data_IF_376387880819
#
_entry.id   IF_376387880819
#
_cell.length_a   1.000
_cell.length_b   1.000
_cell.length_c   1.000
_cell.angle_alpha   90.00
_cell.angle_beta   90.00
_cell.angle_gamma   90.00
#
_symmetry.space_group_name_H-M   'P 1'
#
loop_
_entity.id
_entity.type
_entity.pdbx_description
1 polymer ?
#
# COMPACT_ATOMS: atom_id res chain seq x y z
N UNK A 1 56.45 47.03 17.53
CA UNK A 1 56.33 48.77 16.91
C UNK A 1 55.11 48.97 16.48
N UNK A 2 54.81 50.02 17.04
CA UNK A 2 54.01 50.96 16.78
C UNK A 2 52.17 50.74 16.09
N UNK A 3 50.94 50.68 16.38
CA UNK A 3 50.18 51.50 16.70
C UNK A 3 49.99 52.74 15.26
N UNK A 4 48.40 52.63 15.13
CA UNK A 4 47.72 53.66 15.01
C UNK A 4 46.39 53.61 14.29
N UNK A 5 45.10 54.09 15.57
CA UNK A 5 43.94 54.13 15.47
C UNK A 5 43.81 54.96 14.61
N UNK A 6 42.35 55.30 13.57
CA UNK A 6 42.02 56.31 12.91
C UNK A 6 40.32 55.96 13.70
N UNK A 7 39.93 56.83 13.78
CA UNK A 7 38.58 57.44 14.45
C UNK A 7 38.01 57.88 13.49
N UNK A 8 37.01 57.91 12.79
CA UNK A 8 36.25 58.91 11.86
C UNK A 8 34.74 58.39 12.09
N UNK A 9 34.19 59.73 12.71
CA UNK A 9 32.63 60.14 13.18
C UNK A 9 32.07 60.23 11.75
N UNK A 10 31.31 59.42 11.31
CA UNK A 10 30.08 59.66 10.50
C UNK A 10 28.41 59.69 10.50
N UNK A 11 27.57 60.52 10.46
CA UNK A 11 26.35 61.18 11.20
C UNK A 11 25.53 60.23 10.38
N UNK A 12 24.48 59.83 11.22
CA UNK A 12 23.33 59.42 11.35
C UNK A 12 22.49 60.23 10.71
N UNK A 13 21.56 59.74 9.99
CA UNK A 13 20.07 60.34 8.94
C UNK A 13 19.32 59.39 9.50
N UNK A 14 18.47 59.54 9.81
CA UNK A 14 17.01 59.13 9.94
C UNK A 14 15.88 59.21 8.87
N UNK A 15 15.59 58.36 8.57
CA UNK A 15 15.03 58.08 7.59
C UNK A 15 13.64 57.56 7.72
N UNK A 16 12.46 58.08 8.00
CA UNK A 16 11.48 57.96 9.20
C UNK A 16 10.42 57.08 7.55
N UNK A 17 10.47 55.83 7.02
CA UNK A 17 9.49 55.44 6.59
C UNK A 17 8.24 55.00 6.88
N UNK A 18 7.25 55.30 6.85
CA UNK A 18 6.06 54.94 7.06
C UNK A 18 5.96 53.67 6.13
N UNK A 19 5.51 52.60 7.50
CA UNK A 19 4.98 51.34 7.13
C UNK A 19 3.23 51.87 7.19
N UNK A 20 2.46 51.50 6.41
CA UNK A 20 1.47 51.00 6.01
C UNK A 20 1.01 49.52 6.11
N UNK A 21 0.52 49.24 7.43
CA UNK A 21 0.31 47.98 7.34
C UNK A 21 -0.77 47.41 6.34
N UNK A 22 -0.76 46.57 5.27
CA UNK A 22 -1.95 46.23 5.40
C UNK A 22 -1.83 44.44 5.93
N UNK A 23 -3.05 44.91 6.70
CA UNK A 23 -3.47 43.25 6.82
C UNK A 23 -4.12 42.22 6.31
N UNK A 24 -3.03 41.22 5.99
CA UNK A 24 -3.51 40.03 5.15
C UNK A 24 -4.43 39.70 6.15
N UNK A 25 -5.58 39.59 6.37
CA UNK A 25 -6.36 38.28 6.89
C UNK A 25 -6.33 37.10 6.59
N UNK A 26 -5.70 36.35 7.10
CA UNK A 26 -5.47 34.94 6.94
C UNK A 26 -6.83 34.11 7.39
N UNK A 27 -7.37 33.91 6.47
CA UNK A 27 -8.39 32.72 6.21
C UNK A 27 -8.38 31.54 7.22
N UNK A 28 -8.72 31.50 8.27
CA UNK A 28 -8.49 30.43 9.21
C UNK A 28 -9.18 29.08 8.19
N UNK A 29 -8.70 28.61 7.79
CA UNK A 29 -9.41 27.12 7.25
C UNK A 29 -8.89 26.33 8.50
N UNK A 30 -10.09 26.56 9.24
CA UNK A 30 -10.56 25.53 10.21
C UNK A 30 -10.67 24.08 9.50
N UNK A 31 -9.70 23.26 8.94
CA UNK A 31 -9.85 22.37 8.44
C UNK A 31 -11.23 21.18 9.80
N UNK A 32 -12.11 21.22 9.55
CA UNK A 32 -13.33 20.48 10.20
C UNK A 32 -12.76 19.35 11.30
N UNK A 33 -12.99 19.48 12.04
CA UNK A 33 -12.48 18.05 12.94
C UNK A 33 -13.40 16.38 12.16
N UNK A 34 -12.66 15.67 11.96
CA UNK A 34 -13.13 14.45 11.58
C UNK A 34 -14.20 14.32 12.58
N UNK A 35 -15.35 13.78 11.69
CA UNK A 35 -16.23 12.74 12.22
C UNK A 35 -16.60 11.88 13.34
N UNK A 36 -17.06 11.67 14.05
CA UNK A 36 -16.74 10.92 15.27
C UNK A 36 -16.69 9.90 14.88
N UNK A 37 -17.41 9.05 13.99
CA UNK A 37 -17.51 8.13 12.87
C UNK A 37 -16.41 8.09 12.09
N UNK A 38 -15.04 8.79 11.57
CA UNK A 38 -14.43 8.67 10.83
C UNK A 38 -12.51 8.69 11.81
N UNK A 39 -13.30 8.49 13.00
CA UNK A 39 -11.82 8.27 13.98
C UNK A 39 -11.56 6.80 13.72
N UNK A 40 -10.16 6.78 13.43
CA UNK A 40 -9.69 5.01 13.81
C UNK A 40 -9.22 4.84 14.95
N UNK A 41 -9.83 3.58 15.30
CA UNK A 41 -10.16 2.51 16.78
C UNK A 41 -8.64 2.09 16.75
N UNK A 42 -8.19 2.32 18.01
CA UNK A 42 -7.09 0.79 18.24
C UNK A 42 -7.26 -0.37 18.15
N UNK A 43 -6.72 -0.92 17.17
CA UNK A 43 -7.11 -2.44 17.18
C UNK A 43 -5.73 -3.51 17.32
N UNK A 44 -6.01 -4.54 18.39
CA UNK A 44 -4.79 -5.50 18.49
C UNK A 44 -5.84 -7.00 18.33
N UNK A 45 -5.02 -7.45 16.91
CA UNK A 45 -5.32 -8.76 16.46
C UNK A 45 -4.30 -9.82 16.48
N UNK A 46 -5.36 -11.07 16.45
CA UNK A 46 -4.55 -12.11 16.47
C UNK A 46 -4.41 -12.40 15.15
N UNK A 47 -3.15 -13.83 14.91
CA UNK A 47 -3.19 -14.18 13.39
C UNK A 47 -4.44 -14.69 12.72
N UNK A 48 -5.80 -15.30 13.42
CA UNK A 48 -6.99 -15.31 12.54
C UNK A 48 -8.37 -14.39 12.66
N UNK A 49 -7.68 -12.97 13.60
CA UNK A 49 -8.85 -11.94 13.50
C UNK A 49 -8.78 -11.13 11.87
N UNK A 50 -10.02 -10.60 12.08
CA UNK A 50 -9.90 -9.63 11.09
C UNK A 50 -10.86 -10.19 9.53
N UNK A 51 -10.78 -9.68 8.61
CA UNK A 51 -12.02 -9.88 7.27
C UNK A 51 -11.25 -11.08 6.65
N UNK A 52 -11.41 -12.32 6.68
CA UNK A 52 -10.95 -13.42 6.07
C UNK A 52 -11.33 -13.32 4.84
N UNK A 53 -10.97 -13.61 3.79
CA UNK A 53 -11.77 -14.00 2.90
C UNK A 53 -10.94 -14.80 1.72
N UNK A 54 -11.69 -15.83 0.99
CA UNK A 54 -11.17 -16.53 -0.08
C UNK A 54 -11.05 -16.16 -1.24
N UNK A 55 -10.07 -15.81 -2.08
CA UNK A 55 -9.70 -15.63 -3.51
C UNK A 55 -10.80 -16.49 -4.52
N UNK A 56 -11.75 -15.99 -5.21
CA UNK A 56 -12.42 -16.12 -6.68
C UNK A 56 -11.13 -16.82 -7.54
N UNK A 57 -12.24 -18.10 -8.12
CA UNK A 57 -11.20 -19.03 -9.10
C UNK A 57 -11.27 -17.96 -10.59
N UNK A 58 -10.03 -17.62 -11.13
CA UNK A 58 -9.69 -17.52 -12.02
C UNK A 58 -10.03 -18.01 -13.62
N UNK A 59 -10.72 -18.19 -14.34
CA UNK A 59 -11.41 -19.17 -15.21
C UNK A 59 -10.30 -19.67 -16.24
N UNK A 60 -9.55 -18.41 -16.51
CA UNK A 60 -7.75 -18.76 -17.19
C UNK A 60 -6.88 -19.19 -16.40
N UNK A 61 -6.72 -19.74 -15.36
CA UNK A 61 -5.64 -20.10 -14.26
C UNK A 61 -5.13 -21.02 -14.21
N UNK A 62 -4.61 -22.02 -14.62
CA UNK A 62 -4.41 -22.84 -14.03
C UNK A 62 -3.56 -23.18 -12.50
N UNK A 63 -3.47 -22.41 -11.83
CA UNK A 63 -3.02 -22.20 -10.51
C UNK A 63 -3.80 -23.07 -9.78
N UNK A 64 -3.37 -23.40 -8.42
CA UNK A 64 -4.20 -24.16 -7.70
C UNK A 64 -4.93 -23.02 -6.70
N UNK A 65 -6.55 -23.58 -6.98
CA UNK A 65 -7.34 -22.63 -6.26
C UNK A 65 -6.89 -22.32 -4.90
N UNK A 66 -7.24 -21.23 -4.65
CA UNK A 66 -7.61 -20.68 -3.27
C UNK A 66 -6.85 -20.28 -1.94
N UNK A 67 -5.63 -18.99 -2.42
CA UNK A 67 -4.87 -18.19 -1.32
C UNK A 67 -6.07 -17.61 -0.42
N UNK A 68 -5.81 -17.59 0.73
CA UNK A 68 -6.94 -16.74 1.71
C UNK A 68 -5.90 -16.14 1.85
N UNK A 69 -6.82 -14.52 2.33
CA UNK A 69 -6.38 -13.19 2.82
C UNK A 69 -7.39 -12.63 3.80
N UNK A 70 -6.35 -12.11 4.94
CA UNK A 70 -7.00 -11.68 6.06
C UNK A 70 -7.26 -10.30 6.12
N UNK A 71 -8.05 -9.06 5.67
CA UNK A 71 -7.91 -7.65 5.51
C UNK A 71 -7.50 -7.39 7.45
N UNK A 72 -7.03 -6.98 8.57
CA UNK A 72 -6.63 -6.56 9.79
C UNK A 72 -7.03 -5.12 9.62
N UNK A 73 -6.73 -4.21 8.91
CA UNK A 73 -6.77 -2.78 9.09
C UNK A 73 -7.26 -2.32 7.49
N UNK A 74 -8.50 -1.72 8.01
CA UNK A 74 -9.24 -0.98 6.67
C UNK A 74 -10.18 0.07 7.04
N UNK A 75 -10.80 0.65 6.33
CA UNK A 75 -11.70 1.73 6.63
C UNK A 75 -12.94 1.31 7.14
N UNK A 76 -12.86 -0.12 6.35
CA UNK A 76 -13.83 -0.53 7.21
C UNK A 76 -14.65 -1.54 8.04
N UNK A 77 -13.02 -1.80 8.68
CA UNK A 77 -13.39 -2.21 10.45
C UNK A 77 -13.06 -1.13 11.26
N UNK A 78 -12.99 0.51 10.93
CA UNK A 78 -12.55 1.15 12.09
C UNK A 78 -11.46 1.24 12.34
N UNK A 79 -10.14 0.57 11.48
CA UNK A 79 -9.11 0.45 11.64
C UNK A 79 -7.82 1.57 11.14
N UNK A 80 -8.37 2.13 10.21
CA UNK A 80 -7.71 3.17 9.52
C UNK A 80 -8.21 3.94 8.18
N UNK A 81 -8.11 4.97 8.20
CA UNK A 81 -8.65 5.97 6.95
C UNK A 81 -7.22 6.15 5.85
N UNK A 82 -5.84 6.22 6.11
CA UNK A 82 -4.86 6.40 5.83
C UNK A 82 -4.01 5.24 5.28
N UNK A 83 -4.03 3.89 5.85
CA UNK A 83 -3.07 3.23 5.72
C UNK A 83 -4.33 1.41 5.65
N UNK A 84 -4.03 0.46 4.85
CA UNK A 84 -4.44 -0.74 4.80
C UNK A 84 -3.70 -2.21 4.74
N UNK A 85 -3.80 -2.96 5.30
CA UNK A 85 -2.73 -3.67 6.17
C UNK A 85 -3.69 -5.67 6.30
N UNK A 86 -2.73 -6.34 5.91
CA UNK A 86 -3.58 -7.84 6.15
C UNK A 86 -2.85 -9.16 5.94
N UNK A 87 -2.97 -9.85 5.86
CA UNK A 87 -2.05 -11.47 6.02
C UNK A 87 -2.18 -11.90 4.91
N UNK A 88 -1.53 -12.48 4.15
CA UNK A 88 -2.21 -13.83 3.12
C UNK A 88 -1.20 -15.21 2.84
N UNK A 89 -1.80 -16.17 2.47
CA UNK A 89 -0.99 -17.56 2.76
C UNK A 89 -0.87 -17.61 1.36
N UNK A 90 -0.26 -18.42 0.49
CA UNK A 90 0.20 -19.08 -0.66
C UNK A 90 0.46 -20.44 -0.69
N UNK A 91 0.01 -21.31 -0.89
CA UNK A 91 0.35 -22.62 -1.18
C UNK A 91 1.35 -23.17 -1.87
N UNK A 92 2.55 -24.05 -1.54
CA UNK A 92 3.45 -24.18 -2.25
C UNK A 92 3.24 -24.02 -4.18
N UNK A 93 4.24 -23.33 -4.98
CA UNK A 93 3.66 -23.31 -6.34
C UNK A 93 2.64 -21.61 -6.39
N UNK A 94 1.99 -21.70 -5.70
CA UNK A 94 1.06 -20.40 -6.16
C UNK A 94 2.00 -18.86 -5.92
N UNK A 95 0.92 -18.45 -7.03
CA UNK A 95 1.64 -17.12 -7.83
C UNK A 95 0.54 -15.98 -7.29
N UNK A 96 1.43 -14.94 -6.69
CA UNK A 96 0.44 -13.35 -6.97
C UNK A 96 0.87 -13.07 -8.15
N UNK A 97 -0.09 -12.85 -8.87
CA UNK A 97 -0.22 -12.33 -10.29
C UNK A 97 0.35 -11.13 -10.37
N UNK A 98 0.67 -10.50 -12.15
CA UNK A 98 1.71 -9.70 -12.15
C UNK A 98 0.26 -8.33 -12.27
N UNK A 99 0.48 -7.33 -11.02
CA UNK A 99 -0.43 -6.10 -11.13
C UNK A 99 0.93 -5.28 -10.75
N UNK A 100 0.02 -4.16 -10.63
CA UNK A 100 0.53 -2.99 -10.32
C UNK A 100 -0.65 -1.75 -9.57
N UNK A 101 0.08 -0.96 -8.28
CA UNK A 101 -0.93 -0.23 -7.75
C UNK A 101 -0.56 1.62 -8.58
N UNK A 102 -1.98 1.81 -8.83
CA UNK A 102 -1.14 3.31 -9.66
C UNK A 102 -1.03 3.99 -8.54
N UNK A 103 -1.85 4.10 -7.20
CA UNK A 103 -1.45 5.27 -6.30
C UNK A 103 -1.62 4.75 -5.01
N UNK A 104 -0.76 3.60 -4.86
CA UNK A 104 -0.48 3.54 -3.14
C UNK A 104 1.16 2.39 -3.72
N UNK A 105 1.68 2.99 -2.52
CA UNK A 105 2.78 2.01 -1.95
C UNK A 105 2.28 0.90 -1.64
N UNK A 106 3.16 0.13 -1.61
CA UNK A 106 3.16 -1.27 -0.97
C UNK A 106 4.44 -1.74 -0.27
N UNK A 107 4.07 -2.35 0.80
CA UNK A 107 5.69 -3.08 2.04
C UNK A 107 4.40 -4.49 1.79
N UNK A 108 5.51 -5.41 1.35
CA UNK A 108 5.48 -7.00 1.89
C UNK A 108 6.37 -7.14 2.55
N UNK A 109 6.43 -7.90 4.06
CA UNK A 109 7.19 -9.29 4.32
C UNK A 109 6.91 -10.54 4.41
N UNK A 110 8.04 -11.04 4.34
CA UNK A 110 7.62 -12.76 4.28
C UNK A 110 7.85 -13.47 5.73
N UNK A 111 6.65 -13.39 6.11
CA UNK A 111 7.06 -13.77 7.70
C UNK A 111 7.14 -15.49 7.42
N UNK A 112 7.22 -16.69 6.97
CA UNK A 112 7.57 -17.99 6.81
C UNK A 112 7.45 -17.93 5.26
N UNK A 113 8.53 -19.08 4.86
CA UNK A 113 8.59 -19.27 3.84
C UNK A 113 9.42 -19.12 2.63
N UNK A 114 9.18 -19.51 1.65
CA UNK A 114 10.29 -18.64 0.33
C UNK A 114 9.79 -18.17 -0.84
N UNK A 115 9.67 -16.89 -1.34
CA UNK A 115 9.53 -15.98 -1.93
C UNK A 115 10.07 -16.23 -3.35
N UNK A 116 9.92 -16.28 -4.44
CA UNK A 116 10.79 -15.48 -5.32
C UNK A 116 9.92 -14.43 -5.93
N UNK A 117 10.14 -13.12 -6.38
CA UNK A 117 10.10 -11.85 -6.26
C UNK A 117 10.64 -11.10 -7.48
N UNK A 118 9.84 -10.71 -8.95
CA UNK A 118 10.09 -9.88 -9.62
C UNK A 118 9.12 -8.52 -9.04
N UNK A 119 10.57 -7.77 -9.50
CA UNK A 119 9.70 -5.83 -8.91
C UNK A 119 10.03 -5.29 -10.24
N UNK A 120 9.85 -4.59 -10.48
CA UNK A 120 10.32 -4.04 -11.78
C UNK A 120 11.19 -4.34 -12.96
N UNK A 121 12.11 -4.29 -13.15
CA UNK A 121 13.33 -5.25 -13.45
C UNK A 121 14.02 -6.10 -13.22
N UNK A 122 14.01 -6.34 -11.58
CA UNK A 122 14.60 -6.87 -10.77
C UNK A 122 13.66 -7.97 -10.21
N UNK A 123 14.79 -8.97 -9.66
CA UNK A 123 14.38 -10.65 -9.55
C UNK A 123 15.15 -10.79 -8.12
N UNK A 124 14.28 -11.73 -7.26
CA UNK A 124 15.07 -11.92 -6.02
C UNK A 124 14.66 -12.97 -5.08
N UNK A 125 15.01 -14.19 -4.59
CA UNK A 125 14.47 -15.25 -3.71
C UNK A 125 14.68 -14.47 -2.28
N UNK A 126 13.67 -14.19 -1.50
CA UNK A 126 13.62 -13.90 -0.19
C UNK A 126 12.67 -15.08 0.31
N UNK A 127 13.21 -14.89 1.89
CA UNK A 127 13.19 -15.71 3.00
C UNK A 127 12.25 -15.04 4.01
N UNK A 128 12.12 -16.08 5.28
CA UNK A 128 11.34 -15.30 6.07
C UNK A 128 12.40 -13.89 6.82
N UNK A 129 11.47 -12.55 7.12
CA UNK A 129 12.23 -11.77 7.54
C UNK A 129 12.60 -10.89 5.93
N UNK A 130 12.23 -11.57 5.23
CA UNK A 130 12.43 -10.66 3.53
C UNK A 130 11.58 -9.74 3.81
N UNK A 131 11.69 -8.19 3.16
CA UNK A 131 11.08 -7.08 2.63
C UNK A 131 11.19 -6.80 1.26
N UNK A 132 9.79 -6.61 0.99
CA UNK A 132 10.14 -5.69 -0.51
C UNK A 132 9.21 -4.26 -0.17
N UNK A 133 9.75 -3.39 -1.06
CA UNK A 133 9.09 -2.09 -0.84
C UNK A 133 8.64 -2.02 -2.67
N UNK A 134 7.29 -1.30 -2.52
CA UNK A 134 7.04 -1.08 -3.91
C UNK A 134 6.18 0.19 -4.07
N UNK A 135 6.98 0.63 -4.67
CA UNK A 135 6.26 1.96 -5.36
C UNK A 135 4.98 2.02 -6.23
N UNK A 136 4.43 3.29 -5.88
CA UNK A 136 3.28 3.11 -6.69
C UNK A 136 3.67 3.09 -8.23
N UNK A 137 2.87 2.53 -9.22
CA UNK A 137 3.31 2.06 -10.90
C UNK A 137 4.19 1.42 -10.84
N UNK A 138 4.71 0.62 -9.99
CA UNK A 138 5.88 -0.72 -9.74
C UNK A 138 4.98 -2.01 -10.40
N UNK A 139 5.70 -2.72 -11.24
CA UNK A 139 4.68 -4.00 -11.67
C UNK A 139 5.62 -5.14 -10.41
N UNK A 140 4.53 -5.55 -10.05
CA UNK A 140 4.88 -6.70 -8.99
C UNK A 140 4.65 -8.07 -9.42
N UNK A 141 5.58 -9.09 -9.29
CA UNK A 141 4.61 -10.76 -9.18
C UNK A 141 5.21 -11.51 -7.77
N UNK A 142 5.18 -12.37 -7.72
CA UNK A 142 6.00 -13.56 -6.42
C UNK A 142 4.97 -15.24 -6.87
N UNK A 143 5.94 -15.62 -6.41
CA UNK A 143 6.21 -17.16 -6.54
C UNK A 143 6.49 -17.94 -4.95
N UNK A 144 5.70 -18.67 -4.65
CA UNK A 144 5.92 -19.62 -3.29
C UNK A 144 6.96 -20.82 -3.76
N UNK A 145 8.13 -20.47 -3.87
CA UNK A 145 9.00 -21.70 -4.84
C UNK A 145 9.30 -22.38 -3.53
N UNK A 146 9.11 -22.18 -2.32
CA UNK A 146 9.16 -23.63 -1.21
C UNK A 146 8.41 -24.26 -1.30
N UNK A 147 8.60 -25.70 0.07
CA UNK A 147 7.88 -26.66 -0.11
C UNK A 147 6.62 -26.75 0.69
N UNK A 148 6.75 -25.65 1.13
CA UNK A 148 5.65 -25.38 2.49
C UNK A 148 4.66 -23.68 2.59
N UNK A 149 3.45 -24.34 2.79
CA UNK A 149 2.54 -22.65 2.57
C UNK A 149 3.68 -21.36 3.24
N UNK A 150 3.21 -20.14 2.56
CA UNK A 150 4.50 -19.14 2.37
C UNK A 150 3.33 -18.08 3.46
N UNK A 151 3.45 -17.23 4.08
CA UNK A 151 2.54 -16.28 4.92
C UNK A 151 3.66 -14.93 4.46
N UNK A 152 2.69 -13.96 4.48
CA UNK A 152 2.84 -12.69 4.18
C UNK A 152 2.44 -11.96 5.20
N UNK A 153 2.42 -10.72 4.85
CA UNK A 153 2.29 -9.47 5.30
C UNK A 153 2.23 -8.54 4.28
N UNK A 154 1.13 -7.70 4.05
CA UNK A 154 0.59 -6.73 2.72
C UNK A 154 0.31 -5.49 3.83
N UNK A 155 1.42 -4.18 3.53
CA UNK A 155 0.48 -2.78 3.95
C UNK A 155 0.54 -1.76 2.95
N UNK A 156 -0.41 -1.27 2.43
CA UNK A 156 -0.89 -0.22 1.39
C UNK A 156 -0.58 1.12 2.13
N UNK A 157 -0.07 1.99 1.72
CA UNK A 157 0.40 3.20 2.09
C UNK A 157 -1.05 4.35 2.20
N UNK A 158 -2.29 3.83 1.50
CA UNK A 158 -3.50 4.14 1.43
C UNK A 158 -4.75 3.61 1.04
N UNK A 159 -5.83 3.93 1.50
CA UNK A 159 -6.63 2.36 0.99
C UNK A 159 -7.46 2.66 -0.29
N UNK A 160 -7.99 1.59 -0.64
CA UNK A 160 -8.80 1.55 -2.03
C UNK A 160 -8.18 0.07 -2.25
N UNK A 161 -6.56 -0.54 -2.60
CA UNK A 161 -6.62 -1.51 -3.10
C UNK A 161 -7.17 -2.45 -2.61
N UNK A 162 -8.02 -2.59 -1.25
CA UNK A 162 -8.65 -3.12 -0.50
C UNK A 162 -9.95 -4.16 -1.30
N UNK A 163 -10.00 -3.25 -2.11
CA UNK A 163 -11.36 -3.25 -2.74
C UNK A 163 -11.51 -3.99 -4.33
N UNK A 164 -10.22 -4.00 -4.68
CA UNK A 164 -9.58 -5.07 -5.65
C UNK A 164 -9.83 -6.21 -4.86
N UNK A 165 -9.43 -6.91 -4.26
CA UNK A 165 -9.04 -7.43 -3.06
C UNK A 165 -10.59 -8.39 -2.65
N UNK A 166 -11.26 -7.37 -2.14
CA UNK A 166 -12.97 -8.07 -2.26
C UNK A 166 -13.52 -7.97 -3.25
N UNK A 167 -13.46 -7.42 -4.38
CA UNK A 167 -14.31 -7.78 -5.59
C UNK A 167 -13.77 -9.54 -5.95
N UNK A 168 -12.20 -9.38 -5.70
CA UNK A 168 -11.79 -10.56 -5.97
C UNK A 168 -11.83 -11.83 -5.36
N UNK A 169 -12.82 -11.75 -4.08
CA UNK A 169 -13.21 -13.08 -3.52
C UNK A 169 -14.43 -13.01 -3.07
N UNK A 170 -14.63 -13.66 -1.80
CA UNK A 170 -15.91 -14.02 -0.98
C UNK A 170 -15.11 -14.20 0.76
N UNK A 171 -16.39 -14.01 1.17
CA UNK A 171 -16.33 -13.92 2.65
C UNK A 171 -15.93 -15.33 2.63
N UNK A 172 -15.60 -15.92 3.89
CA UNK A 172 -15.04 -17.21 4.63
C UNK A 172 -16.23 -17.86 4.65
N UNK A 173 -16.17 -19.30 4.33
CA UNK A 173 -17.11 -20.12 4.41
C UNK A 173 -18.71 -19.83 3.15
N UNK A 174 -18.29 -18.92 2.23
CA UNK A 174 -18.92 -18.93 1.19
C UNK A 174 -18.47 -19.47 0.12
N UNK A 175 -18.44 -19.91 -0.55
CA UNK A 175 -18.23 -21.17 -2.10
C UNK A 175 -17.65 -19.97 -3.28
N UNK A 176 -16.61 -20.20 -3.59
CA UNK A 176 -15.73 -19.15 -4.16
C UNK A 176 -15.74 -19.16 -5.89
N UNK A 177 -16.91 -18.79 -6.29
CA UNK A 177 -17.41 -18.86 -8.03
C UNK A 177 -16.11 -18.05 -8.51
N UNK A 178 -16.04 -18.47 -10.28
CA UNK A 178 -15.79 -18.35 -11.09
C UNK A 178 -15.53 -17.01 -11.45
N UNK A 179 -14.45 -16.41 -11.68
CA UNK A 179 -14.06 -14.65 -11.99
C UNK A 179 -13.63 -14.68 -13.64
N UNK A 180 -14.02 -14.18 -14.69
CA UNK A 180 -13.50 -14.06 -15.90
C UNK A 180 -12.30 -12.74 -16.16
N UNK A 181 -11.41 -12.42 -17.04
CA UNK A 181 -10.93 -11.54 -17.11
C UNK A 181 -11.26 -9.91 -17.29
N UNK A 182 -12.66 -9.92 -17.72
CA UNK A 182 -13.34 -8.50 -17.69
C UNK A 182 -13.90 -7.67 -16.61
N UNK A 183 -14.27 -9.47 -15.23
CA UNK A 183 -14.66 -8.86 -14.00
C UNK A 183 -13.26 -8.83 -13.21
N UNK A 184 -12.33 -9.29 -13.75
CA UNK A 184 -10.78 -8.74 -12.89
C UNK A 184 -10.39 -7.28 -13.03
N UNK A 185 -10.57 -7.22 -14.03
CA UNK A 185 -10.44 -5.79 -14.61
C UNK A 185 -11.10 -4.31 -13.95
N UNK A 186 -12.34 -4.97 -14.28
CA UNK A 186 -13.45 -4.20 -13.28
C UNK A 186 -13.02 -3.92 -11.49
N UNK A 187 -12.95 -5.09 -11.39
CA UNK A 187 -12.26 -4.95 -9.98
C UNK A 187 -11.69 -4.07 -9.94
N UNK A 188 -10.15 -4.58 -10.45
CA UNK A 188 -8.54 -4.04 -10.40
C UNK A 188 -9.41 -2.06 -10.53
N UNK A 189 -10.33 -1.69 -11.21
CA UNK A 189 -10.38 -0.62 -11.49
C UNK A 189 -10.66 0.37 -9.75
N UNK A 190 -11.55 -0.23 -9.21
CA UNK A 190 -11.95 -0.13 -7.98
C UNK A 190 -11.06 -0.26 -7.30
N UNK A 191 -9.85 -0.43 -7.10
CA UNK A 191 -8.90 -0.38 -5.88
C UNK A 191 -7.57 0.48 -6.85
N UNK A 192 -7.80 1.35 -8.19
CA UNK A 192 -6.68 1.71 -8.40
C UNK A 192 -5.68 1.06 -9.03
N UNK A 193 -5.82 0.18 -9.58
CA UNK A 193 -4.54 -1.44 -9.72
C UNK A 193 -4.98 -1.54 -11.09
N UNK A 194 -3.99 -2.50 -11.77
CA UNK A 194 -3.81 -2.82 -13.00
C UNK A 194 -3.32 -4.12 -12.58
N UNK A 195 -3.83 -5.07 -13.58
CA UNK A 195 -3.15 -6.72 -14.24
C UNK A 195 -2.23 -6.71 -15.44
N UNK A 196 -1.39 -7.02 -15.11
CA UNK A 196 -0.97 -7.59 -16.54
C UNK A 196 -1.50 -8.62 -17.37
N UNK A 197 -1.70 -8.62 -18.41
CA UNK A 197 -2.84 -10.15 -19.05
C UNK A 197 -1.78 -11.29 -19.01
N UNK A 198 -1.98 -12.46 -19.33
CA UNK A 198 -1.27 -14.03 -18.99
C UNK A 198 -0.46 -13.93 -19.92
N UNK A 199 -0.06 -13.52 -20.85
CA UNK A 199 1.25 -12.89 -21.89
C UNK A 199 2.29 -12.41 -21.30
N UNK A 200 2.28 -11.73 -20.50
CA UNK A 200 3.01 -10.65 -19.56
C UNK A 200 3.61 -11.29 -18.34
N UNK A 201 3.20 -12.98 -17.65
CA UNK A 201 3.59 -13.32 -16.63
C UNK A 201 5.56 -13.68 -17.32
N UNK A 202 6.16 -13.80 -16.17
CA UNK A 202 7.22 -14.50 -16.63
C UNK A 202 7.21 -15.73 -16.72
N UNK A 203 7.30 -16.09 -17.69
CA UNK A 203 7.32 -17.87 -18.06
C UNK A 203 8.61 -18.18 -17.40
N UNK A 204 7.80 -19.60 -17.27
CA UNK A 204 8.64 -20.78 -16.14
C UNK A 204 9.89 -20.80 -16.40
#
# INVERSE_FOLDING_TARGET
MYSRTVSTVGTAVAIMAALVGTAASHADQSAGAPSSDDTARPLMLDSEEGELRTRRIHTDSSSPASSQFILKVSPKNNGSQHLVAGTEVLAPGATLPKHRHLVQDEILLIQSGTAHVWLGDQERDLHAGGLVFIPANTWISGKNIGATPMALTFIFSAPGFEETMRCNSVPAGETPTPITPEQQKDCAHLGHSESAGRQDNPKK
#
